data_IF_850617070483
#
_entry.id   IF_850617070483
#
_cell.length_a   1.000
_cell.length_b   1.000
_cell.length_c   1.000
_cell.angle_alpha   90.00
_cell.angle_beta   90.00
_cell.angle_gamma   90.00
#
_symmetry.space_group_name_H-M   'P 1'
#
loop_
_entity.id
_entity.type
_entity.pdbx_description
1 polymer ?
#
# COMPACT_ATOMS: atom_id res chain seq x y z
N UNK A 1 -18.52 -13.74 38.55
CA UNK A 1 -17.30 -13.34 37.86
C UNK A 1 -16.72 -12.32 39.03
N UNK A 2 -15.25 -12.56 39.46
CA UNK A 2 -14.52 -11.82 40.69
C UNK A 2 -13.78 -10.96 39.69
N UNK A 3 -13.78 -9.75 40.19
CA UNK A 3 -13.15 -8.32 39.42
C UNK A 3 -12.33 -7.75 39.96
N UNK A 4 -10.70 -7.84 39.64
CA UNK A 4 -9.50 -7.26 40.41
C UNK A 4 -9.45 -5.79 39.70
N UNK A 5 -8.69 -5.18 40.37
CA UNK A 5 -8.66 -3.69 40.01
C UNK A 5 -7.57 -3.28 40.57
N UNK A 6 -6.29 -2.87 39.34
CA UNK A 6 -5.15 -2.57 39.42
C UNK A 6 -5.12 -1.08 38.99
N UNK A 7 -4.11 -0.19 39.69
CA UNK A 7 -3.46 0.89 38.93
C UNK A 7 -2.48 0.69 38.31
N UNK A 8 -2.79 1.22 36.94
CA UNK A 8 -1.75 1.06 36.17
C UNK A 8 -1.00 2.22 35.39
N UNK A 9 0.04 2.77 35.92
CA UNK A 9 0.59 4.27 35.24
C UNK A 9 1.33 3.89 33.81
N UNK A 10 0.64 5.10 33.86
CA UNK A 10 0.80 5.16 31.70
C UNK A 10 1.76 6.27 31.89
N UNK A 11 3.14 5.45 30.97
CA UNK A 11 4.57 6.34 31.14
C UNK A 11 4.49 7.39 29.96
N UNK A 12 5.31 8.66 31.00
CA UNK A 12 5.20 10.47 30.41
C UNK A 12 4.94 9.80 28.73
N UNK A 13 5.67 9.09 27.93
CA UNK A 13 5.83 9.14 26.22
C UNK A 13 4.55 8.57 26.14
N UNK A 14 3.60 7.98 26.46
CA UNK A 14 2.65 7.05 25.83
C UNK A 14 1.35 7.57 25.99
N UNK A 15 0.31 7.57 24.76
CA UNK A 15 -1.09 8.20 24.92
C UNK A 15 -1.82 6.44 25.11
N UNK A 16 -2.99 6.64 26.05
CA UNK A 16 -3.76 5.60 25.40
C UNK A 16 -4.96 6.28 24.51
N UNK A 17 -5.24 4.90 23.65
CA UNK A 17 -6.55 5.38 22.74
C UNK A 17 -7.06 3.83 22.71
N UNK A 18 -8.09 3.79 21.98
CA UNK A 18 -9.12 2.70 22.07
C UNK A 18 -8.51 2.26 20.95
N UNK A 19 -8.54 0.75 20.61
CA UNK A 19 -8.30 -0.13 19.50
C UNK A 19 -9.19 0.23 18.47
N UNK A 20 -10.08 1.12 18.08
CA UNK A 20 -10.56 1.38 16.56
C UNK A 20 -10.05 2.77 16.30
N UNK A 21 -9.52 3.18 16.95
CA UNK A 21 -8.63 4.99 17.11
C UNK A 21 -7.36 4.27 16.27
N UNK A 22 -6.70 3.16 16.66
CA UNK A 22 -5.46 2.75 16.56
C UNK A 22 -5.22 1.61 14.93
N UNK A 23 -6.52 1.07 15.03
CA UNK A 23 -6.98 0.80 13.35
C UNK A 23 -6.94 1.59 12.58
N UNK A 24 -7.30 2.75 12.89
CA UNK A 24 -7.82 3.60 12.07
C UNK A 24 -6.62 4.46 11.80
N UNK A 25 -5.86 4.77 12.83
CA UNK A 25 -4.17 5.45 12.91
C UNK A 25 -3.65 4.45 11.41
N UNK A 26 -3.14 3.56 11.75
CA UNK A 26 -2.30 2.45 11.07
C UNK A 26 -3.16 2.56 9.45
N UNK A 27 -4.35 2.27 9.69
CA UNK A 27 -5.34 2.71 7.67
C UNK A 27 -5.06 4.18 7.20
N UNK A 28 -4.76 4.95 7.91
CA UNK A 28 -4.86 5.84 7.58
C UNK A 28 -3.47 6.94 6.85
N UNK A 29 -2.18 6.29 7.90
CA UNK A 29 -0.86 6.55 7.57
C UNK A 29 -0.87 6.62 5.97
N UNK A 30 -1.48 5.94 4.82
CA UNK A 30 -1.43 5.42 3.33
C UNK A 30 -2.13 6.36 2.53
N UNK A 31 -2.84 7.13 3.12
CA UNK A 31 -4.58 8.26 2.36
C UNK A 31 -4.18 9.14 2.25
N UNK A 32 -4.42 9.68 0.87
CA UNK A 32 -3.78 10.80 0.12
C UNK A 32 -2.24 10.57 -0.47
N UNK A 33 -1.11 9.46 -0.22
CA UNK A 33 -0.31 9.18 -0.67
C UNK A 33 -0.05 8.74 -2.03
N UNK A 34 0.69 8.73 -3.12
CA UNK A 34 0.86 8.06 -4.31
C UNK A 34 2.14 7.60 -4.63
N UNK A 35 2.47 6.72 -4.89
CA UNK A 35 3.30 5.58 -4.82
C UNK A 35 3.77 5.56 -6.60
N UNK A 36 5.30 6.46 -7.02
CA UNK A 36 5.52 5.94 -8.35
C UNK A 36 6.31 5.18 -9.00
N UNK A 37 6.20 4.83 -10.24
CA UNK A 37 6.74 3.96 -10.73
C UNK A 37 8.00 3.54 -10.18
N UNK A 38 8.85 4.45 -9.31
CA UNK A 38 10.33 4.08 -9.36
C UNK A 38 10.30 3.91 -7.94
N UNK A 39 8.91 3.95 -7.11
CA UNK A 39 8.66 3.85 -5.70
C UNK A 39 8.37 2.04 -5.82
N UNK A 40 7.67 1.90 -6.84
CA UNK A 40 6.96 0.46 -6.97
C UNK A 40 8.64 -0.57 -7.56
N UNK A 41 9.66 0.15 -8.28
CA UNK A 41 10.41 -0.47 -7.96
C UNK A 41 11.72 -0.84 -6.59
N UNK A 42 11.70 0.11 -5.91
CA UNK A 42 12.02 -0.17 -4.68
C UNK A 42 11.43 -0.94 -3.48
N UNK A 43 10.25 -0.99 -3.80
CA UNK A 43 9.24 -1.65 -2.91
C UNK A 43 9.07 -2.88 -3.17
N UNK A 44 8.84 -3.36 -4.48
CA UNK A 44 9.53 -4.93 -5.27
C UNK A 44 10.48 -5.59 -5.39
N UNK A 45 11.16 -4.99 -5.61
CA UNK A 45 12.59 -5.49 -5.82
C UNK A 45 12.99 -5.49 -7.13
N UNK A 46 12.10 -5.74 -7.88
CA UNK A 46 11.91 -5.53 -9.49
C UNK A 46 12.49 -4.55 -10.29
N UNK A 47 13.30 -4.93 -11.71
CA UNK A 47 13.79 -3.81 -12.50
C UNK A 47 12.20 -2.93 -13.26
N UNK A 48 12.47 -1.96 -13.72
CA UNK A 48 11.38 -1.35 -14.04
C UNK A 48 10.69 -2.07 -15.75
N UNK A 49 12.09 -3.05 -16.53
CA UNK A 49 11.54 -3.54 -17.53
C UNK A 49 10.51 -4.91 -17.03
N UNK A 50 10.95 -5.50 -15.90
CA UNK A 50 10.06 -6.70 -15.14
C UNK A 50 8.65 -6.18 -14.98
N UNK A 51 8.98 -5.13 -14.18
CA UNK A 51 7.15 -4.17 -13.32
C UNK A 51 6.44 -3.74 -14.96
N UNK A 52 6.96 -3.58 -16.50
CA UNK A 52 7.04 -2.92 -17.67
C UNK A 52 5.93 -4.50 -18.30
N UNK A 53 6.77 -5.55 -18.42
CA UNK A 53 6.12 -6.25 -18.81
C UNK A 53 5.00 -7.40 -18.07
N UNK A 54 5.50 -7.60 -16.90
CA UNK A 54 4.76 -9.06 -16.07
C UNK A 54 3.21 -7.81 -15.32
N UNK A 55 2.93 -6.67 -15.46
CA UNK A 55 2.19 -5.99 -14.72
C UNK A 55 1.66 -4.76 -15.27
N UNK A 56 2.71 -3.78 -16.37
CA UNK A 56 1.80 -2.56 -16.85
C UNK A 56 1.77 -3.28 -18.44
N UNK A 57 2.03 -4.07 -18.81
CA UNK A 57 1.71 -4.43 -20.30
C UNK A 57 0.76 -5.52 -19.92
N UNK A 58 0.79 -6.61 -18.80
CA UNK A 58 -0.29 -7.57 -19.02
C UNK A 58 -1.83 -7.19 -18.91
N UNK A 59 -2.68 -7.43 -19.84
CA UNK A 59 -3.84 -6.70 -20.00
C UNK A 59 -4.58 -7.32 -18.82
N UNK A 60 -4.36 -8.24 -18.23
CA UNK A 60 -5.37 -8.86 -17.23
C UNK A 60 -5.33 -7.52 -15.92
N UNK A 61 -3.71 -7.73 -15.67
CA UNK A 61 -3.28 -7.03 -14.09
C UNK A 61 -3.76 -5.32 -14.24
N UNK A 62 -3.63 -4.82 -15.94
CA UNK A 62 -3.60 -3.53 -16.10
C UNK A 62 -4.96 -3.10 -15.56
N UNK A 63 -5.83 -3.47 -16.40
CA UNK A 63 -7.43 -3.49 -15.84
C UNK A 63 -7.90 -3.85 -14.65
N UNK A 64 -7.36 -4.58 -13.85
CA UNK A 64 -7.08 -4.48 -12.17
C UNK A 64 -6.77 -3.46 -11.51
N UNK A 65 -5.81 -2.62 -11.94
CA UNK A 65 -4.92 -1.46 -11.37
C UNK A 65 -5.32 0.12 -11.92
N UNK A 66 -5.94 0.04 -13.09
CA UNK A 66 -6.57 0.94 -13.81
C UNK A 66 -7.63 1.87 -12.63
N UNK A 67 -8.29 1.05 -11.92
CA UNK A 67 -9.03 2.43 -10.60
C UNK A 67 -8.47 3.26 -10.12
N UNK A 68 -7.18 2.71 -9.37
CA UNK A 68 -6.42 3.26 -8.49
C UNK A 68 -4.78 3.87 -9.13
N UNK A 69 -4.77 3.77 -10.88
CA UNK A 69 -3.42 4.47 -11.06
C UNK A 69 -4.10 5.26 -12.37
N UNK A 70 -2.72 6.24 -11.73
CA UNK A 70 -2.61 7.38 -13.20
C UNK A 70 -1.75 7.02 -14.21
N UNK A 71 -2.21 7.48 -15.56
CA UNK A 71 -1.36 7.02 -16.94
C UNK A 71 -0.81 7.82 -17.67
N UNK A 72 0.39 8.26 -17.49
CA UNK A 72 1.68 9.29 -18.17
C UNK A 72 0.70 9.31 -19.86
N UNK A 73 -0.03 10.54 -19.81
CA UNK A 73 -0.46 10.80 -21.17
C UNK A 73 0.14 11.72 -21.84
N UNK A 74 1.47 12.76 -21.50
CA UNK A 74 2.01 13.54 -22.17
C UNK A 74 3.67 13.60 -21.88
N UNK A 75 4.54 14.00 -22.49
CA UNK A 75 5.66 14.22 -22.26
C UNK A 75 5.88 15.03 -20.84
N UNK A 76 6.87 14.14 -19.78
CA UNK A 76 6.95 14.85 -18.25
C UNK A 76 6.04 14.18 -17.33
N UNK A 77 4.90 13.61 -17.93
CA UNK A 77 3.88 13.25 -16.83
C UNK A 77 4.37 11.84 -16.59
N UNK A 78 4.05 11.16 -15.29
CA UNK A 78 4.26 10.26 -14.64
C UNK A 78 3.55 9.79 -14.35
N UNK A 79 3.99 7.98 -14.07
CA UNK A 79 3.22 6.83 -13.36
C UNK A 79 2.75 7.34 -11.66
N UNK A 80 1.75 7.48 -11.30
CA UNK A 80 0.87 7.54 -10.16
C UNK A 80 0.16 6.57 -9.51
N UNK A 81 0.02 5.74 -8.65
CA UNK A 81 -0.76 4.87 -8.12
C UNK A 81 -1.14 4.95 -7.00
N UNK A 82 -2.31 5.19 -6.44
CA UNK A 82 -2.57 5.17 -5.15
C UNK A 82 -2.01 4.21 -4.31
N UNK A 83 -1.39 4.70 -3.55
CA UNK A 83 -0.14 3.47 -2.46
C UNK A 83 -0.91 2.43 -2.04
N UNK A 84 -1.88 2.89 -1.33
CA UNK A 84 -2.85 1.64 -0.49
C UNK A 84 -3.22 0.71 -1.30
N UNK A 85 -3.83 1.25 -2.27
CA UNK A 85 -4.24 0.30 -3.22
C UNK A 85 -3.61 -0.66 -3.91
N UNK A 86 -2.10 -0.04 -4.49
CA UNK A 86 -1.58 -0.72 -4.57
C UNK A 86 -0.76 -1.80 -4.23
N UNK A 87 -0.45 -1.40 -3.27
CA UNK A 87 0.31 -2.10 -2.08
C UNK A 87 -0.79 -3.16 -1.67
N UNK A 88 -1.67 -3.51 -1.44
CA UNK A 88 -2.81 -4.44 -1.31
C UNK A 88 -3.46 -5.17 -2.53
N UNK A 89 -3.14 -4.93 -3.78
CA UNK A 89 -3.08 -5.53 -4.90
C UNK A 89 -1.77 -6.29 -5.26
N UNK A 90 -0.63 -5.62 -4.86
CA UNK A 90 0.74 -6.64 -4.93
C UNK A 90 0.37 -7.77 -4.20
N UNK A 91 0.18 -7.83 -2.63
CA UNK A 91 0.31 -8.36 -1.54
C UNK A 91 -0.98 -9.67 -1.73
N UNK A 92 -1.91 -9.33 -2.69
CA UNK A 92 -3.00 -10.50 -2.85
C UNK A 92 -2.46 -11.38 -4.00
N UNK A 93 -1.88 -10.50 -5.35
CA UNK A 93 -1.60 -11.47 -6.24
C UNK A 93 0.03 -11.26 -6.15
N UNK A 94 0.68 -11.37 -5.29
CA UNK A 94 2.00 -11.42 -5.05
C UNK A 94 2.94 -12.73 -6.28
N UNK A 95 2.30 -14.33 -5.87
CA UNK A 95 3.00 -15.42 -6.50
C UNK A 95 2.13 -15.77 -7.87
N UNK A 96 1.15 -14.70 -8.07
CA UNK A 96 0.90 -14.80 -9.74
C UNK A 96 1.69 -13.90 -10.80
N UNK A 97 2.16 -12.73 -10.08
CA UNK A 97 2.74 -11.84 -10.74
C UNK A 97 4.27 -12.58 -10.91
N UNK A 98 4.84 -12.86 -9.78
CA UNK A 98 6.09 -13.42 -9.62
C UNK A 98 6.31 -14.88 -11.01
N UNK A 99 4.72 -15.15 -10.56
CA UNK A 99 5.20 -16.94 -11.75
C UNK A 99 4.88 -16.57 -12.90
N UNK A 100 4.13 -15.14 -13.55
CA UNK A 100 3.88 -15.05 -15.06
C UNK A 100 2.69 -15.46 -15.69
#
# INVERSE_FOLDING_TARGET
>A
MQKLTATIPIPENYVMITKVEYEELQKNTLLGKYLTLQGLVELTGKSKPWLDEKLLSHPRRMKDIESFTHFPQSRGDKWAFKEKEMRDYLDKNFLDILRG
#
